data_IF_924353197530
#
_entry.id   IF_924353197530
#
_cell.length_a   1.000
_cell.length_b   1.000
_cell.length_c   1.000
_cell.angle_alpha   90.00
_cell.angle_beta   90.00
_cell.angle_gamma   90.00
#
_symmetry.space_group_name_H-M   'P 1'
#
loop_
_entity.id
_entity.type
_entity.pdbx_description
1 polymer ?
#
# COMPACT_ATOMS: atom_id res chain seq x y z
N UNK A 1 -44.08 -12.00 -27.49
CA UNK A 1 -42.83 -12.66 -26.96
C UNK A 1 -42.22 -10.99 -26.45
N UNK A 2 -42.12 -9.97 -26.73
CA UNK A 2 -41.53 -8.76 -26.42
C UNK A 2 -41.68 -8.30 -25.51
N UNK A 3 -43.44 -8.50 -25.60
CA UNK A 3 -43.94 -7.69 -24.01
C UNK A 3 -43.57 -8.51 -23.27
N UNK A 4 -43.24 -9.11 -22.78
CA UNK A 4 -43.22 -9.94 -21.68
C UNK A 4 -41.92 -10.13 -20.93
N UNK A 5 -41.19 -10.02 -22.12
CA UNK A 5 -39.63 -9.67 -21.37
C UNK A 5 -39.36 -7.72 -21.21
N UNK A 6 -40.20 -7.17 -22.14
CA UNK A 6 -40.11 -6.15 -21.34
C UNK A 6 -40.65 -5.64 -19.93
N UNK A 7 -41.89 -6.13 -19.71
CA UNK A 7 -42.29 -6.15 -18.42
C UNK A 7 -41.35 -6.79 -17.16
N UNK A 8 -40.84 -7.87 -17.91
CA UNK A 8 -39.93 -8.28 -16.60
C UNK A 8 -38.60 -6.91 -16.37
N UNK A 9 -37.96 -7.08 -17.37
CA UNK A 9 -37.08 -6.23 -17.52
C UNK A 9 -37.08 -4.73 -16.49
N UNK A 10 -38.81 -4.59 -16.71
CA UNK A 10 -39.25 -2.83 -16.48
C UNK A 10 -39.16 -3.62 -14.57
N UNK A 11 -39.75 -4.49 -13.84
CA UNK A 11 -39.88 -4.95 -12.70
C UNK A 11 -38.63 -5.00 -12.27
N UNK A 12 -37.73 -5.95 -12.98
CA UNK A 12 -36.10 -5.69 -12.19
C UNK A 12 -35.73 -4.49 -11.74
N UNK A 13 -35.60 -3.14 -12.75
CA UNK A 13 -35.39 -2.20 -12.54
C UNK A 13 -35.80 -1.20 -11.42
N UNK A 14 -37.17 -1.73 -11.58
CA UNK A 14 -38.00 -0.90 -10.28
C UNK A 14 -37.91 -1.12 -8.92
N UNK A 15 -37.37 -2.89 -9.12
CA UNK A 15 -36.77 -3.63 -7.89
C UNK A 15 -35.62 -3.24 -7.09
N UNK A 16 -34.23 -2.63 -8.27
CA UNK A 16 -33.11 -2.30 -7.98
C UNK A 16 -33.18 -1.31 -7.44
N UNK A 17 -34.20 -0.28 -8.29
CA UNK A 17 -34.01 1.14 -7.39
C UNK A 17 -35.01 1.19 -5.89
N UNK A 18 -35.48 -0.14 -5.62
CA UNK A 18 -36.51 0.24 -4.13
C UNK A 18 -35.15 -0.52 -3.46
N UNK A 19 -34.23 -1.56 -4.07
CA UNK A 19 -33.10 -2.18 -3.37
C UNK A 19 -32.37 -1.00 -3.17
N UNK A 20 -31.57 -0.01 -3.83
CA UNK A 20 -30.56 1.14 -3.68
C UNK A 20 -31.22 1.86 -2.51
N UNK A 21 -32.45 2.90 -2.67
CA UNK A 21 -32.60 3.54 -1.88
C UNK A 21 -32.92 2.81 -0.70
N UNK A 22 -33.08 1.52 0.00
CA UNK A 22 -33.10 1.30 1.16
C UNK A 22 -31.89 0.55 1.63
N UNK A 23 -30.73 0.81 0.99
CA UNK A 23 -29.27 1.41 1.64
C UNK A 23 -28.66 2.04 1.83
N UNK A 24 -29.00 3.14 0.78
CA UNK A 24 -28.95 4.44 1.04
C UNK A 24 -29.59 4.90 2.49
N UNK A 25 -30.95 4.70 2.68
CA UNK A 25 -31.73 4.59 3.77
C UNK A 25 -30.56 4.38 5.31
N UNK A 26 -29.71 2.95 4.96
CA UNK A 26 -29.15 2.43 5.96
C UNK A 26 -28.03 2.91 5.62
N UNK A 27 -27.17 3.66 5.02
CA UNK A 27 -25.68 4.37 4.99
C UNK A 27 -26.13 5.64 5.64
N UNK A 28 -27.51 6.38 5.55
CA UNK A 28 -27.56 7.56 6.04
C UNK A 28 -27.32 7.70 7.64
N UNK A 29 -28.24 6.62 8.13
CA UNK A 29 -28.49 6.24 9.35
C UNK A 29 -27.43 6.27 10.18
N UNK A 30 -26.71 5.07 9.44
CA UNK A 30 -25.18 4.71 9.87
C UNK A 30 -24.14 5.40 10.02
N UNK A 31 -24.13 6.55 9.03
CA UNK A 31 -23.44 7.90 9.20
C UNK A 31 -23.81 8.47 9.95
N UNK A 32 -25.03 9.10 10.59
CA UNK A 32 -25.18 9.88 11.46
C UNK A 32 -24.72 9.26 13.43
N UNK A 33 -24.82 8.17 13.42
CA UNK A 33 -24.29 7.29 14.68
C UNK A 33 -22.56 7.13 14.69
N UNK A 34 -22.25 6.77 12.92
CA UNK A 34 -20.67 6.43 13.16
C UNK A 34 -19.53 7.55 13.00
N UNK A 35 -18.35 7.91 14.16
CA UNK A 35 -17.68 9.10 14.40
C UNK A 35 -16.13 8.69 13.64
N UNK A 36 -15.60 9.55 13.57
CA UNK A 36 -14.23 9.39 13.03
C UNK A 36 -13.57 9.27 14.16
N UNK A 37 -12.33 8.40 14.33
CA UNK A 37 -11.13 7.98 14.92
C UNK A 37 -10.34 8.70 15.13
N UNK A 38 -10.11 9.86 16.23
CA UNK A 38 -9.29 11.10 16.49
C UNK A 38 -8.29 10.61 17.27
N UNK A 39 -8.86 10.66 18.93
CA UNK A 39 -8.47 10.38 19.94
C UNK A 39 -8.43 8.52 20.77
N UNK A 40 -7.36 8.23 20.09
CA UNK A 40 -7.24 6.72 20.56
C UNK A 40 -7.41 6.44 21.65
N UNK A 41 -7.69 5.33 22.54
CA UNK A 41 -7.98 4.57 23.96
C UNK A 41 -7.19 3.99 24.05
N UNK A 42 -5.93 3.61 24.65
CA UNK A 42 -4.85 3.15 25.11
C UNK A 42 -5.21 1.92 25.76
N UNK A 43 -4.96 0.94 25.62
CA UNK A 43 -5.53 -0.82 25.22
C UNK A 43 -4.01 -1.47 26.30
N UNK A 44 -2.84 -1.15 25.92
CA UNK A 44 -1.58 -1.85 26.76
C UNK A 44 -1.14 -2.58 25.87
N UNK A 45 -1.62 -2.87 24.71
CA UNK A 45 -1.37 -4.29 23.86
C UNK A 45 0.14 -3.55 23.45
N UNK A 46 1.21 -4.76 23.64
CA UNK A 46 2.87 -4.56 22.96
C UNK A 46 3.00 -5.02 21.89
N UNK A 47 2.42 -6.20 21.18
CA UNK A 47 2.57 -6.71 19.95
C UNK A 47 1.20 -7.53 19.50
N UNK A 48 1.24 -7.70 18.16
CA UNK A 48 0.91 -8.23 17.58
C UNK A 48 1.03 -9.33 16.68
N UNK A 49 0.03 -10.01 16.78
CA UNK A 49 0.59 -11.19 15.41
C UNK A 49 -0.79 -11.89 13.93
N UNK A 50 0.05 -12.11 13.00
CA UNK A 50 -0.51 -12.48 11.96
C UNK A 50 -1.83 -13.49 12.56
N UNK A 51 -2.79 -12.89 12.17
CA UNK A 51 -3.96 -13.59 12.06
C UNK A 51 -5.31 -13.07 13.37
N UNK A 52 -4.34 -12.04 14.39
CA UNK A 52 -5.37 -11.51 15.11
C UNK A 52 -5.72 -10.52 14.76
N UNK A 53 -7.63 -10.98 15.65
CA UNK A 53 -9.10 -10.04 15.33
C UNK A 53 -8.36 -8.71 16.49
N UNK A 54 -8.51 -7.92 16.16
CA UNK A 54 -7.98 -6.24 16.55
C UNK A 54 -9.56 -5.27 17.26
N UNK A 55 -9.85 -5.09 18.20
CA UNK A 55 -10.33 -3.57 18.18
C UNK A 55 -9.74 -2.40 18.91
N UNK A 56 -10.09 -1.14 17.98
CA UNK A 56 -9.67 0.13 18.58
C UNK A 56 -10.90 0.92 18.45
N UNK A 57 -10.06 1.36 19.62
CA UNK A 57 -10.98 2.65 20.63
C UNK A 57 -10.84 3.69 20.68
N UNK A 58 -11.57 4.59 20.02
CA UNK A 58 -11.77 5.85 19.73
C UNK A 58 -12.89 6.54 20.82
N UNK A 59 -13.25 7.70 20.00
CA UNK A 59 -14.57 8.64 19.76
C UNK A 59 -15.57 7.17 18.99
N UNK A 60 -15.22 6.46 18.54
CA UNK A 60 -15.64 5.17 18.09
C UNK A 60 -14.96 3.60 18.68
N UNK A 61 -15.69 2.70 17.52
CA UNK A 61 -14.96 1.57 17.80
C UNK A 61 -14.48 0.90 16.16
N UNK A 62 -13.30 0.66 16.15
CA UNK A 62 -13.17 0.15 14.48
C UNK A 62 -12.30 -1.42 14.79
N UNK A 63 -12.59 -2.26 14.08
CA UNK A 63 -12.18 -3.77 13.64
C UNK A 63 -11.31 -4.16 12.81
N UNK A 64 -10.24 -4.94 12.93
CA UNK A 64 -9.62 -5.08 11.90
C UNK A 64 -9.13 -6.42 12.43
N UNK A 65 -8.57 -7.16 11.24
CA UNK A 65 -7.63 -8.27 10.90
C UNK A 65 -6.54 -8.19 10.90
N UNK A 66 -5.16 -9.07 11.31
CA UNK A 66 -3.74 -8.15 11.02
C UNK A 66 -3.63 -9.77 10.06
N UNK A 67 -3.46 -9.60 8.88
CA UNK A 67 -2.80 -10.60 7.56
C UNK A 67 -1.52 -10.40 7.34
N UNK A 68 -0.82 -9.49 7.59
CA UNK A 68 0.88 -9.20 7.23
C UNK A 68 1.35 -8.42 7.99
N UNK A 69 3.11 -8.76 8.19
CA UNK A 69 3.84 -7.89 8.99
C UNK A 69 4.48 -7.70 8.23
N UNK A 70 4.78 -5.90 7.43
CA UNK A 70 6.12 -5.14 6.76
C UNK A 70 6.77 -4.52 7.46
N UNK A 71 8.34 -5.09 7.30
CA UNK A 71 8.99 -4.09 8.13
C UNK A 71 8.43 -4.17 9.91
N UNK A 72 8.41 -2.98 10.53
CA UNK A 72 7.90 -2.32 11.80
C UNK A 72 6.66 -2.19 11.70
N UNK A 73 5.77 -2.78 10.76
CA UNK A 73 4.54 -2.11 10.81
C UNK A 73 3.16 -3.63 10.57
N UNK A 74 2.22 -3.54 11.07
CA UNK A 74 1.16 -4.36 10.61
C UNK A 74 -0.13 -4.02 9.29
N UNK A 75 -0.61 -5.11 8.72
CA UNK A 75 -1.30 -4.50 7.60
C UNK A 75 -2.40 -5.49 8.02
N UNK A 76 -3.52 -5.13 8.28
CA UNK A 76 -4.90 -5.15 9.00
C UNK A 76 -5.80 -4.91 7.68
N UNK A 77 -6.70 -5.73 7.71
CA UNK A 77 -7.94 -5.69 7.22
C UNK A 77 -8.71 -4.98 7.62
N UNK A 78 -9.77 -4.09 7.29
CA UNK A 78 -10.66 -3.37 7.99
C UNK A 78 -12.18 -3.95 7.99
N UNK A 79 -12.76 -4.01 9.35
CA UNK A 79 -13.72 -5.50 9.09
C UNK A 79 -14.72 -4.12 9.76
N UNK A 80 -16.12 -4.23 9.03
CA UNK A 80 -16.99 -3.38 9.47
C UNK A 80 -18.31 -4.19 10.57
N UNK A 81 -18.95 -3.26 11.25
CA UNK A 81 -19.79 -4.02 11.68
C UNK A 81 -21.31 -3.87 10.68
N UNK A 82 -21.95 -3.33 9.64
CA UNK A 82 -22.60 -2.74 8.49
C UNK A 82 -22.65 -4.22 7.94
N UNK A 83 -22.99 -4.87 7.85
CA UNK A 83 -23.06 -6.25 7.89
C UNK A 83 -23.97 -6.33 5.90
N UNK A 84 -25.03 -5.64 6.17
CA UNK A 84 -25.72 -5.30 4.94
C UNK A 84 -24.50 -4.12 4.17
N UNK A 85 -24.08 -3.13 4.71
CA UNK A 85 -23.48 -2.34 3.21
C UNK A 85 -21.71 -3.30 3.11
N UNK A 86 -21.34 -4.22 3.83
CA UNK A 86 -20.43 -4.75 3.36
C UNK A 86 -20.32 -5.59 2.39
N UNK A 87 -21.32 -5.94 1.97
CA UNK A 87 -21.73 -6.08 0.92
C UNK A 87 -21.27 -7.84 0.40
N UNK A 88 -20.10 -8.42 -0.48
CA UNK A 88 -19.73 -9.75 -0.79
C UNK A 88 -18.96 -9.90 0.44
N UNK A 89 -18.40 -9.52 1.25
CA UNK A 89 -17.25 -9.68 2.33
C UNK A 89 -17.78 -11.09 3.15
N UNK A 90 -16.58 -11.85 3.69
CA UNK A 90 -17.07 -12.50 4.35
C UNK A 90 -17.03 -12.36 5.56
N UNK A 91 -18.62 -12.66 6.05
CA UNK A 91 -18.41 -12.98 7.95
C UNK A 91 -18.11 -13.49 8.60
N UNK A 92 -17.28 -13.15 9.79
CA UNK A 92 -16.52 -13.48 10.92
C UNK A 92 -17.40 -13.12 12.02
N UNK A 93 -17.43 -14.56 12.79
CA UNK A 93 -18.11 -14.52 14.11
C UNK A 93 -16.80 -13.77 14.60
N UNK A 94 -17.02 -12.97 15.92
CA UNK A 94 -16.37 -12.38 16.95
C UNK A 94 -17.50 -12.42 18.51
N UNK A 95 -16.76 -12.61 19.53
CA UNK A 95 -17.45 -12.42 20.97
C UNK A 95 -16.71 -11.15 21.44
N UNK A 96 -17.69 -9.97 21.12
CA UNK A 96 -17.03 -8.46 21.49
C UNK A 96 -18.43 -8.11 21.72
N UNK A 97 -18.18 -6.67 21.68
CA UNK A 97 -19.35 -5.87 21.90
C UNK A 97 -20.65 -5.84 20.91
N UNK A 98 -20.06 -7.01 19.67
CA UNK A 98 -20.90 -7.63 18.28
C UNK A 98 -20.27 -8.38 18.47
N UNK A 99 -21.65 -9.31 17.78
CA UNK A 99 -21.50 -10.80 17.14
C UNK A 99 -20.52 -11.42 16.17
N UNK A 100 -20.41 -9.99 15.12
CA UNK A 100 -19.73 -10.52 13.85
C UNK A 100 -19.91 -9.52 12.92
N UNK A 101 -18.27 -9.51 12.66
CA UNK A 101 -17.97 -8.45 11.61
C UNK A 101 -17.86 -9.04 9.65
N UNK A 102 -17.83 -8.11 9.23
CA UNK A 102 -17.49 -8.24 7.41
C UNK A 102 -16.61 -7.75 7.27
N UNK A 103 -15.71 -9.14 6.33
CA UNK A 103 -14.46 -7.68 5.53
C UNK A 103 -15.02 -6.90 4.52
N UNK A 104 -13.92 -6.45 4.43
CA UNK A 104 -14.06 -5.20 3.47
C UNK A 104 -13.16 -4.70 2.61
N UNK A 105 -13.07 -4.08 1.53
CA UNK A 105 -11.74 -4.22 0.91
C UNK A 105 -10.66 -3.29 1.47
N UNK A 106 -10.99 -2.58 2.12
CA UNK A 106 -10.12 -1.77 2.94
C UNK A 106 -8.96 -2.32 3.72
N UNK A 107 -8.03 -1.59 3.76
CA UNK A 107 -6.82 -2.06 4.54
C UNK A 107 -6.23 -1.16 4.94
N UNK A 108 -5.49 -0.76 6.15
CA UNK A 108 -4.99 0.05 6.53
C UNK A 108 -3.64 -0.62 7.65
N UNK A 109 -2.72 0.16 7.85
CA UNK A 109 -1.05 -0.05 8.76
C UNK A 109 -1.41 0.44 10.13
N UNK A 110 -1.10 -0.79 10.81
CA UNK A 110 -0.85 -0.36 12.48
C UNK A 110 0.93 -0.10 12.48
N UNK A 111 1.26 1.25 12.65
CA UNK A 111 2.89 1.55 13.28
C UNK A 111 3.27 0.98 14.14
N UNK A 112 4.06 0.44 14.96
CA UNK A 112 4.10 0.16 16.79
C UNK A 112 3.97 1.21 17.27
N UNK A 113 3.77 2.39 17.77
CA UNK A 113 3.54 3.13 17.97
C UNK A 113 2.42 3.23 18.38
N UNK A 114 1.52 2.97 17.32
CA UNK A 114 0.54 2.51 17.13
C UNK A 114 -0.44 1.21 18.17
N UNK A 115 0.30 0.43 18.07
CA UNK A 115 -0.01 -1.00 18.95
C UNK A 115 -0.70 -0.89 20.05
N UNK A 116 -0.07 0.25 20.83
CA UNK A 116 -0.65 0.17 22.15
C UNK A 116 -1.99 0.32 22.14
N UNK A 117 -2.56 0.78 21.57
CA UNK A 117 -4.10 1.55 21.01
C UNK A 117 -5.08 -0.04 20.66
N UNK A 118 -4.46 -1.12 19.91
CA UNK A 118 -5.59 -2.09 20.09
C UNK A 118 -5.64 -3.00 20.93
N UNK A 119 -6.66 -3.53 20.89
CA UNK A 119 -6.99 -4.65 21.90
C UNK A 119 -6.92 -5.98 20.92
N UNK A 120 -6.58 -7.01 21.60
CA UNK A 120 -6.71 -7.94 20.76
C UNK A 120 -8.20 -9.11 21.75
N UNK A 121 -8.86 -8.86 20.28
CA UNK A 121 -10.22 -9.70 20.59
C UNK A 121 -10.44 -11.13 20.18
N UNK A 122 -9.40 -11.23 19.61
CA UNK A 122 -9.91 -13.10 19.12
C UNK A 122 -8.45 -13.41 18.28
N UNK A 123 -8.49 -14.34 17.95
CA UNK A 123 -7.47 -14.93 16.52
C UNK A 123 -8.04 -15.74 15.93
N UNK A 124 -7.89 -15.83 14.44
CA UNK A 124 -8.01 -16.75 13.50
C UNK A 124 -6.89 -18.03 13.15
N UNK A 125 -7.69 -18.90 12.97
CA UNK A 125 -6.50 -20.35 12.01
C UNK A 125 -6.06 -19.89 11.07
N UNK A 126 -4.65 -20.26 10.86
CA UNK A 126 -4.02 -19.71 9.52
C UNK A 126 -5.10 -20.59 8.29
N UNK A 127 -5.74 -21.70 7.76
CA UNK A 127 -6.49 -21.39 7.15
C UNK A 127 -7.81 -21.18 6.52
N UNK A 128 -8.29 -20.43 7.52
CA UNK A 128 -9.36 -19.57 7.75
C UNK A 128 -8.78 -18.47 7.44
N UNK A 129 -7.72 -17.33 8.20
CA UNK A 129 -7.10 -16.50 7.62
C UNK A 129 -6.80 -16.24 6.19
N UNK A 130 -6.22 -17.49 5.28
CA UNK A 130 -6.03 -17.42 3.86
C UNK A 130 -7.39 -16.94 3.16
N UNK A 131 -8.07 -17.68 3.98
CA UNK A 131 -10.06 -18.03 3.10
C UNK A 131 -10.62 -16.10 3.25
N UNK A 132 -10.06 -15.71 4.30
CA UNK A 132 -10.19 -14.06 4.44
C UNK A 132 -9.40 -12.99 3.53
N UNK A 133 -8.32 -13.49 3.40
CA UNK A 133 -7.42 -12.85 2.80
C UNK A 133 -7.61 -12.58 1.24
N UNK A 134 -7.61 -13.79 0.81
CA UNK A 134 -8.49 -14.42 -0.68
C UNK A 134 -9.85 -13.08 -1.09
N UNK A 135 -10.55 -13.27 0.15
CA UNK A 135 -11.93 -12.57 0.08
C UNK A 135 -11.37 -11.05 -0.15
N UNK A 136 -10.74 -10.78 0.82
CA UNK A 136 -10.13 -9.26 0.53
C UNK A 136 -9.70 -9.25 -1.08
N UNK A 137 -8.78 -9.61 -0.88
CA UNK A 137 -7.84 -9.63 -2.34
C UNK A 137 -8.94 -9.52 -3.52
N UNK A 138 -9.82 -10.33 -3.38
CA UNK A 138 -11.18 -10.64 -4.65
C UNK A 138 -11.70 -9.21 -4.73
N UNK A 139 -12.10 -8.21 -3.33
CA UNK A 139 -12.87 -7.34 -3.23
C UNK A 139 -11.66 -6.22 -3.30
N UNK A 140 -10.99 -5.71 -3.00
CA UNK A 140 -10.25 -4.67 -3.24
C UNK A 140 -9.87 -4.94 -4.83
N UNK A 141 -9.82 -5.95 -5.58
CA UNK A 141 -9.38 -5.74 -7.16
C UNK A 141 -10.76 -5.24 -7.77
N UNK A 142 -12.09 -4.60 -6.76
CA UNK A 142 -13.58 -5.20 -7.97
C UNK A 142 -13.53 -2.87 -7.95
N UNK A 143 -14.07 -3.01 -8.74
CA UNK A 143 -14.39 -1.42 -8.96
C UNK A 143 -15.92 -1.09 -8.25
N UNK A 144 -16.06 -0.80 -6.86
CA UNK A 144 -17.43 -0.52 -6.50
C UNK A 144 -17.89 0.98 -7.00
N UNK A 145 -18.97 0.97 -7.62
CA UNK A 145 -19.81 2.02 -7.48
C UNK A 145 -21.25 2.63 -6.58
N UNK A 146 -21.75 3.29 -6.70
CA UNK A 146 -23.19 3.51 -6.15
C UNK A 146 -22.96 3.42 -4.40
N UNK A 147 -23.79 3.29 -3.58
CA UNK A 147 -24.18 3.18 -2.29
C UNK A 147 -22.57 2.36 -1.74
N UNK A 148 -21.80 1.31 -2.08
CA UNK A 148 -20.57 0.69 -1.99
C UNK A 148 -19.41 1.66 -1.50
N UNK A 149 -19.53 2.21 -2.64
CA UNK A 149 -17.95 3.38 -3.19
C UNK A 149 -18.39 4.58 -2.04
N UNK A 150 -19.72 5.04 -1.73
CA UNK A 150 -19.56 5.72 -0.90
C UNK A 150 -19.54 5.75 0.30
N UNK A 151 -19.85 4.46 1.19
CA UNK A 151 -19.87 3.67 2.04
C UNK A 151 -18.83 3.12 2.70
N UNK A 152 -17.71 2.39 1.61
CA UNK A 152 -16.00 2.60 1.79
C UNK A 152 -15.55 3.62 1.95
N UNK A 153 -15.37 4.54 0.96
CA UNK A 153 -15.31 6.09 0.94
C UNK A 153 -15.24 6.52 2.56
N UNK A 154 -16.61 6.60 3.21
CA UNK A 154 -16.70 6.73 4.23
C UNK A 154 -16.18 6.29 5.32
N UNK A 155 -16.04 4.97 5.38
CA UNK A 155 -15.56 4.41 6.45
C UNK A 155 -13.21 4.55 6.59
N UNK A 156 -12.97 4.37 5.10
CA UNK A 156 -11.54 4.98 4.85
C UNK A 156 -11.07 6.87 6.18
N UNK A 157 -12.34 7.65 5.67
CA UNK A 157 -12.45 8.47 5.95
C UNK A 157 -12.48 8.28 7.77
N UNK A 158 -13.35 7.68 8.55
CA UNK A 158 -13.37 7.35 9.84
C UNK A 158 -12.21 6.76 10.56
N UNK A 159 -11.41 6.04 9.89
CA UNK A 159 -9.91 5.26 10.07
C UNK A 159 -8.60 6.21 9.52
N UNK A 160 -9.01 7.17 8.91
CA UNK A 160 -8.26 8.40 8.45
C UNK A 160 -6.56 8.36 9.36
N UNK A 161 -6.29 8.30 10.50
CA UNK A 161 -5.51 8.69 11.55
C UNK A 161 -4.06 7.21 11.52
N UNK A 162 -4.93 6.11 10.90
CA UNK A 162 -4.02 5.01 10.63
C UNK A 162 -3.40 5.38 9.22
N UNK A 163 -3.89 6.00 7.88
CA UNK A 163 -2.92 6.04 7.02
C UNK A 163 -2.13 7.58 7.09
N UNK A 164 -2.34 8.67 7.89
CA UNK A 164 -1.70 10.23 8.45
C UNK A 164 -0.25 9.16 8.84
N UNK A 165 -0.28 8.31 10.02
CA UNK A 165 0.34 7.88 10.79
C UNK A 165 1.31 6.76 9.56
N UNK A 166 0.53 6.11 8.95
CA UNK A 166 1.73 5.24 8.00
C UNK A 166 2.39 6.20 6.68
N UNK A 167 1.92 7.16 6.36
CA UNK A 167 2.57 8.24 5.40
C UNK A 167 3.50 9.29 6.52
N UNK A 168 3.27 9.42 7.35
CA UNK A 168 4.58 10.17 8.09
C UNK A 168 5.71 9.58 8.72
N UNK A 169 5.29 7.65 9.12
CA UNK A 169 6.26 6.94 9.05
C UNK A 169 7.13 6.90 7.73
N UNK A 170 6.94 6.80 6.58
CA UNK A 170 6.89 6.34 5.54
C UNK A 170 8.25 7.94 5.43
N UNK A 171 7.57 9.10 5.56
CA UNK A 171 8.17 10.04 4.85
C UNK A 171 9.27 10.76 6.32
N UNK A 172 9.22 10.08 7.55
CA UNK A 172 10.62 9.79 8.22
C UNK A 172 11.31 8.76 8.07
N UNK A 173 11.08 7.59 7.37
CA UNK A 173 11.79 6.69 6.88
C UNK A 173 12.77 7.28 5.87
N UNK A 174 12.38 7.90 4.91
CA UNK A 174 13.28 8.47 4.19
C UNK A 174 13.79 9.73 4.46
N UNK A 175 13.51 10.60 5.42
CA UNK A 175 14.11 11.66 6.36
C UNK A 175 15.43 11.12 6.89
N UNK A 176 14.97 10.26 7.71
CA UNK A 176 16.04 9.15 8.50
C UNK A 176 17.22 8.68 7.65
N UNK A 177 16.58 7.97 6.29
CA UNK A 177 17.96 7.50 5.69
C UNK A 177 18.42 8.36 4.86
N UNK A 178 18.09 9.18 5.05
CA UNK A 178 19.34 10.46 4.69
C UNK A 178 20.35 10.77 5.39
N UNK A 179 19.92 10.25 6.75
CA UNK A 179 20.67 11.06 7.94
C UNK A 179 21.37 9.77 8.56
N UNK A 180 21.41 8.26 8.64
CA UNK A 180 21.52 7.41 9.11
C UNK A 180 22.06 6.68 7.65
N UNK A 181 23.12 6.96 7.16
CA UNK A 181 24.43 6.24 6.80
C UNK A 181 25.51 6.17 7.92
N UNK A 182 24.53 4.77 8.72
CA UNK A 182 25.94 4.18 9.35
C UNK A 182 25.54 2.93 9.97
N UNK A 183 25.45 1.49 9.55
CA UNK A 183 26.03 0.66 10.33
C UNK A 183 24.48 -0.24 11.30
N UNK A 184 23.61 -0.68 10.29
CA UNK A 184 23.38 -2.10 10.69
C UNK A 184 22.74 -2.73 9.46
N UNK A 185 23.34 -4.12 9.24
CA UNK A 185 22.49 -5.16 8.04
C UNK A 185 21.41 -5.38 8.33
N UNK A 186 20.31 -5.30 7.40
CA UNK A 186 19.63 -5.94 6.32
C UNK A 186 19.36 -6.14 5.31
N UNK A 187 19.90 -6.09 4.35
CA UNK A 187 18.97 -6.30 2.93
C UNK A 187 18.40 -6.33 2.29
N UNK A 188 17.21 -5.97 1.52
CA UNK A 188 16.41 -6.43 0.83
C UNK A 188 15.32 -5.02 0.75
N UNK A 189 15.06 -4.06 0.00
CA UNK A 189 14.79 -4.58 -2.11
C UNK A 189 15.33 -3.70 -2.39
N UNK A 190 16.03 -2.71 -1.91
CA UNK A 190 16.27 -0.96 -2.55
C UNK A 190 17.45 -0.67 -2.30
N UNK A 191 18.58 -0.33 -3.38
CA UNK A 191 19.86 0.05 -3.26
C UNK A 191 20.10 2.03 -3.64
N UNK A 192 20.03 2.73 -2.83
CA UNK A 192 20.67 4.44 -3.66
C UNK A 192 21.91 4.46 -3.64
N UNK A 193 22.07 5.20 -4.72
CA UNK A 193 23.50 5.38 -5.53
C UNK A 193 23.37 7.06 -5.30
N UNK A 194 24.13 8.24 -4.21
CA UNK A 194 23.49 9.13 -4.51
C UNK A 194 24.90 9.64 -5.41
N UNK A 195 24.55 9.97 -7.03
CA UNK A 195 25.10 11.02 -7.97
C UNK A 195 25.94 11.56 -7.72
N UNK A 196 25.76 12.41 -6.91
CA UNK A 196 26.48 14.03 -6.12
C UNK A 196 27.52 13.12 -5.59
N UNK A 197 27.70 12.23 -4.93
CA UNK A 197 28.96 11.58 -4.48
C UNK A 197 30.01 11.50 -5.66
N UNK A 198 29.77 11.10 -6.78
CA UNK A 198 30.57 10.58 -8.37
C UNK A 198 30.83 11.73 -9.18
N UNK A 199 29.86 12.44 -9.34
CA UNK A 199 29.80 13.90 -10.18
C UNK A 199 29.37 15.22 -9.82
N UNK A 200 30.48 16.39 -9.96
CA UNK A 200 30.34 17.69 -9.70
C UNK A 200 28.81 17.83 -10.69
N UNK A 201 28.00 19.14 -9.79
CA UNK A 201 26.67 19.55 -10.15
C UNK A 201 27.03 19.42 -11.25
N UNK A 202 28.00 20.36 -12.04
CA UNK A 202 27.74 21.37 -13.87
C UNK A 202 28.08 19.71 -14.79
N UNK A 203 28.56 18.93 -14.21
CA UNK A 203 28.97 17.74 -14.71
C UNK A 203 27.70 16.68 -14.83
N UNK A 204 27.00 16.19 -13.24
CA UNK A 204 26.05 16.29 -13.99
C UNK A 204 24.71 16.47 -14.73
N UNK A 205 24.37 17.83 -14.51
CA UNK A 205 23.66 18.79 -15.66
C UNK A 205 23.95 18.83 -16.92
N UNK A 206 25.01 18.02 -17.30
CA UNK A 206 25.53 18.15 -18.40
C UNK A 206 25.48 16.67 -19.27
N UNK A 207 25.72 15.33 -18.15
CA UNK A 207 25.21 14.41 -18.40
C UNK A 207 23.85 14.02 -18.86
N UNK A 208 23.07 14.61 -18.06
CA UNK A 208 21.97 14.40 -17.80
C UNK A 208 20.96 16.04 -17.62
N UNK A 209 21.12 16.24 -18.47
CA UNK A 209 20.41 17.84 -18.62
C UNK A 209 18.70 17.93 -17.99
N UNK A 210 18.32 18.79 -17.32
CA UNK A 210 16.97 18.81 -16.49
C UNK A 210 15.64 19.68 -18.00
N UNK A 211 14.99 18.27 -17.78
CA UNK A 211 13.67 18.73 -18.41
C UNK A 211 12.25 18.77 -17.37
N UNK A 212 11.81 20.34 -17.95
CA UNK A 212 10.48 20.24 -17.23
C UNK A 212 9.10 19.64 -17.57
N UNK A 213 9.52 18.17 -17.63
CA UNK A 213 8.04 17.77 -17.94
C UNK A 213 8.15 15.82 -17.13
N UNK A 214 7.16 15.48 -16.67
CA UNK A 214 6.44 14.06 -16.47
C UNK A 214 7.62 12.68 -16.39
N UNK A 215 7.07 11.91 -15.67
CA UNK A 215 8.24 10.87 -15.14
C UNK A 215 8.37 9.88 -16.96
N UNK A 216 9.34 9.77 -17.06
CA UNK A 216 9.52 9.06 -18.22
C UNK A 216 10.41 7.57 -17.80
N UNK A 217 9.87 6.70 -18.73
CA UNK A 217 9.92 4.99 -18.57
C UNK A 217 10.30 4.58 -20.04
N UNK A 218 11.56 3.70 -19.92
CA UNK A 218 12.56 3.17 -20.88
C UNK A 218 12.61 1.67 -20.55
N UNK A 219 12.63 0.97 -21.74
CA UNK A 219 13.31 0.03 -21.55
C UNK A 219 14.60 -0.63 -21.94
N UNK A 220 15.50 -1.24 -21.57
CA UNK A 220 17.24 -1.09 -22.00
C UNK A 220 17.33 -2.73 -21.66
N UNK A 221 17.40 -3.46 -22.95
CA UNK A 221 17.44 -4.44 -23.10
C UNK A 221 16.23 -5.48 -21.93
N UNK A 222 16.30 -5.99 -20.87
CA UNK A 222 15.54 -6.46 -19.71
C UNK A 222 15.72 -5.60 -18.56
N UNK A 223 16.35 -4.70 -18.44
CA UNK A 223 16.33 -3.64 -17.43
C UNK A 223 15.13 -2.43 -17.88
N UNK A 224 14.13 -2.42 -16.36
CA UNK A 224 13.04 -1.03 -16.85
C UNK A 224 13.93 0.40 -16.39
N UNK A 225 14.05 1.46 -16.64
CA UNK A 225 14.65 2.77 -16.56
C UNK A 225 13.10 3.47 -15.87
N UNK A 226 13.68 3.77 -14.79
CA UNK A 226 12.04 4.92 -14.39
C UNK A 226 12.86 5.60 -14.33
N UNK A 227 12.54 7.48 -14.68
CA UNK A 227 12.97 8.44 -14.25
C UNK A 227 11.52 9.33 -13.21
N UNK A 228 11.67 9.56 -12.20
CA UNK A 228 10.57 10.47 -11.50
C UNK A 228 11.22 10.99 -10.11
N UNK A 229 10.21 12.41 -9.91
CA UNK A 229 11.02 12.88 -8.59
C UNK A 229 12.22 13.07 -8.17
N UNK A 230 13.67 13.05 -8.84
CA UNK A 230 14.75 13.68 -9.41
C UNK A 230 15.68 12.01 -8.63
N UNK A 231 14.75 10.86 -9.14
CA UNK A 231 15.45 9.74 -8.94
C UNK A 231 15.33 8.92 -10.43
N UNK A 232 16.19 8.31 -10.48
CA UNK A 232 15.97 6.70 -11.61
C UNK A 232 16.18 5.83 -11.10
N UNK A 233 15.28 4.94 -11.18
CA UNK A 233 15.08 3.89 -10.73
C UNK A 233 15.22 2.69 -11.68
N UNK A 234 16.26 1.49 -11.67
CA UNK A 234 16.53 0.58 -12.38
C UNK A 234 15.85 0.04 -11.70
N UNK A 235 14.80 -0.97 -12.37
CA UNK A 235 14.48 -2.45 -12.12
C UNK A 235 15.34 -3.53 -12.93
N UNK A 236 16.24 -4.50 -12.21
CA UNK A 236 16.82 -5.75 -12.53
C UNK A 236 15.88 -6.98 -12.93
N UNK A 237 16.51 -7.85 -13.97
CA UNK A 237 15.70 -8.65 -14.25
C UNK A 237 16.02 -9.63 -13.15
N UNK A 238 15.34 -11.04 -12.67
CA UNK A 238 15.94 -11.83 -11.94
C UNK A 238 16.99 -12.69 -11.79
N UNK A 239 17.40 -13.21 -12.60
CA UNK A 239 19.05 -13.37 -13.74
C UNK A 239 19.98 -12.82 -13.04
N UNK A 240 20.14 -11.25 -12.68
CA UNK A 240 21.15 -10.38 -12.15
C UNK A 240 20.64 -9.90 -10.40
N UNK A 241 20.40 -10.53 -9.93
CA UNK A 241 19.76 -10.05 -8.61
C UNK A 241 20.58 -10.92 -7.58
N UNK A 242 21.30 -10.47 -6.85
CA UNK A 242 22.05 -11.43 -6.32
C UNK A 242 24.02 -12.07 -6.43
N UNK A 243 23.92 -11.40 -7.93
CA UNK A 243 25.28 -11.45 -8.94
C UNK A 243 25.94 -10.56 -8.34
N UNK A 244 26.96 -10.13 -7.82
CA UNK A 244 28.48 -9.59 -7.70
C UNK A 244 28.61 -8.22 -8.92
N UNK A 245 28.40 -7.04 -9.14
CA UNK A 245 28.74 -6.27 -9.90
C UNK A 245 29.22 -5.28 -9.78
N UNK A 246 29.72 -4.32 -10.89
CA UNK A 246 29.96 -2.95 -10.92
C UNK A 246 29.28 -2.27 -11.98
N UNK A 247 28.76 -1.35 -11.87
CA UNK A 247 27.55 -0.25 -12.26
C UNK A 247 28.33 0.61 -12.89
N UNK A 248 28.61 1.43 -13.81
CA UNK A 248 29.43 2.53 -14.27
C UNK A 248 28.19 3.46 -14.98
N UNK A 249 28.58 4.70 -14.71
CA UNK A 249 27.68 6.19 -15.51
C UNK A 249 28.47 6.78 -16.57
N UNK A 250 28.69 6.71 -17.92
CA UNK A 250 29.73 7.23 -18.62
C UNK A 250 30.75 7.22 -18.17
N UNK A 251 31.43 5.42 -18.08
CA UNK A 251 32.73 5.31 -17.70
C UNK A 251 32.92 5.45 -16.18
N UNK A 252 32.86 5.90 -15.71
CA UNK A 252 32.86 6.29 -14.31
C UNK A 252 32.56 5.05 -13.29
N UNK A 253 32.89 4.68 -12.34
CA UNK A 253 31.74 3.38 -11.25
C UNK A 253 31.28 4.05 -10.32
N UNK A 254 30.52 3.45 -10.44
CA UNK A 254 29.29 4.62 -9.60
C UNK A 254 28.86 3.07 -8.35
N UNK A 255 29.32 1.82 -8.77
CA UNK A 255 28.80 1.24 -7.72
C UNK A 255 29.45 -0.15 -7.78
N UNK A 256 29.67 -1.07 -6.77
CA UNK A 256 30.34 -2.39 -7.05
C UNK A 256 29.43 -3.16 -5.48
N UNK A 257 29.06 -3.92 -5.92
CA UNK A 257 28.69 -5.39 -5.06
C UNK A 257 27.62 -6.09 -5.63
N UNK A 258 26.53 -6.90 -3.86
CA UNK A 258 25.51 -7.60 -4.89
C UNK A 258 24.35 -6.35 -5.56
N UNK A 259 23.90 -7.02 -6.44
CA UNK A 259 22.78 -6.36 -7.19
C UNK A 259 21.29 -6.67 -6.30
N UNK A 260 20.65 -5.55 -6.11
CA UNK A 260 19.26 -5.87 -5.62
C UNK A 260 18.32 -6.02 -6.15
N UNK A 261 17.16 -5.67 -6.56
CA UNK A 261 16.07 -6.39 -7.30
C UNK A 261 16.06 -4.38 -8.01
N UNK A 262 16.07 -3.15 -6.76
CA UNK A 262 16.21 -2.11 -7.65
C UNK A 262 17.51 -1.35 -6.99
N UNK A 263 17.85 -0.55 -8.32
CA UNK A 263 18.83 0.10 -7.95
C UNK A 263 18.06 1.71 -8.27
N UNK A 264 18.33 2.55 -7.05
CA UNK A 264 18.21 3.53 -7.45
C UNK A 264 19.31 4.91 -7.59
N UNK A 265 19.53 5.38 -8.94
CA UNK A 265 20.11 6.57 -8.61
C UNK A 265 19.37 7.65 -8.29
N UNK A 266 20.00 8.72 -7.15
CA UNK A 266 19.66 9.67 -6.77
C UNK A 266 20.27 10.93 -7.90
N UNK A 267 19.52 12.00 -8.74
CA UNK A 267 20.10 12.59 -9.42
C UNK A 267 19.58 14.39 -9.17
N UNK A 268 18.77 14.30 -7.93
CA UNK A 268 18.24 15.81 -8.05
C UNK A 268 17.31 16.43 -9.05
N UNK A 269 16.95 16.18 -10.45
CA UNK A 269 16.24 16.34 -11.21
C UNK A 269 15.71 15.39 -12.02
N UNK A 270 14.63 15.84 -13.07
CA UNK A 270 14.12 15.04 -13.81
C UNK A 270 14.88 15.37 -15.24
N UNK A 271 14.82 14.00 -15.82
CA UNK A 271 15.92 13.88 -16.91
C UNK A 271 15.14 12.90 -17.92
N UNK A 272 15.73 12.70 -19.54
CA UNK A 272 14.74 11.77 -20.35
C UNK A 272 15.08 10.39 -20.12
N UNK A 273 14.68 9.01 -19.67
CA UNK A 273 14.95 8.12 -19.21
C UNK A 273 16.14 7.31 -20.25
N UNK A 274 15.91 7.78 -21.78
CA UNK A 274 16.82 7.60 -22.98
C UNK A 274 18.18 7.38 -22.42
N UNK A 275 18.48 8.83 -22.18
CA UNK A 275 20.08 9.38 -21.82
C UNK A 275 20.64 8.44 -20.95
N UNK A 276 19.85 8.20 -19.88
CA UNK A 276 20.87 7.08 -19.08
C UNK A 276 21.23 5.75 -19.58
N UNK A 277 20.44 5.39 -20.22
CA UNK A 277 20.41 3.95 -21.22
C UNK A 277 21.48 4.25 -22.04
N UNK A 278 21.61 5.35 -22.62
CA UNK A 278 22.91 5.18 -23.50
C UNK A 278 24.55 5.37 -22.78
N UNK A 279 24.09 5.54 -21.18
CA UNK A 279 25.19 6.28 -20.55
C UNK A 279 25.83 4.96 -19.59
N UNK A 280 24.82 4.25 -19.06
CA UNK A 280 24.67 3.15 -17.87
C UNK A 280 25.42 1.79 -18.86
N UNK A 281 26.47 1.12 -17.79
CA UNK A 281 26.91 0.46 -18.42
C UNK A 281 26.94 -1.10 -17.29
N UNK A 282 26.46 -2.02 -16.83
CA UNK A 282 26.35 -3.05 -15.80
C UNK A 282 27.51 -4.40 -15.98
N UNK A 283 28.77 -4.81 -15.72
CA UNK A 283 29.77 -5.84 -15.35
C UNK A 283 29.61 -6.47 -14.53
N UNK A 284 28.81 -8.04 -14.74
CA UNK A 284 29.16 -8.98 -13.55
C UNK A 284 30.41 -9.16 -13.55
N UNK A 285 30.99 -9.04 -12.50
CA UNK A 285 32.21 -9.83 -12.13
C UNK A 285 32.36 -11.64 -12.10
N UNK A 286 32.34 -11.72 -13.12
CA UNK A 286 32.94 -13.37 -12.71
C UNK A 286 33.35 -13.76 -11.81
N UNK A 287 32.82 -15.13 -11.45
CA UNK A 287 33.10 -15.53 -9.99
C UNK A 287 34.58 -16.72 -10.10
#
# INVERSE_FOLDING_TARGET
MNDVEEVVETLCRKLEAIKMKYLEEIFEEYKRGAKKLRNLVEQGTEKLEIGDIIAIYGEDIAYGIVFEKIGDMYNAIFLTTELILGGAGQKIEIDHLVRSVKVTPINFYITNDLVKYCEVIGRVKEDELKKIVENFKKMANRKYKGIWEKFYTFEIKRIQIFYDAFLSKMINYEEHSENEADETENEADEKIIDLSKFFKKEELEKLLPSVAAASTSDKYENIIIEVSDGFANLYLPDELIGKEAEVYLSGKLIYTGKLSSTIKLAVGHNFPSALLKEKLQIKLRES
#
